data_IF_906003542055
#
_entry.id   IF_906003542055
#
_cell.length_a   1.000
_cell.length_b   1.000
_cell.length_c   1.000
_cell.angle_alpha   90.00
_cell.angle_beta   90.00
_cell.angle_gamma   90.00
#
_symmetry.space_group_name_H-M   'P 1'
#
loop_
_entity.id
_entity.type
_entity.pdbx_description
1 polymer ?
#
# COMPACT_ATOMS: atom_id res chain seq x y z
N UNK A 1 25.15 -8.98 -3.13
CA UNK A 1 26.47 -9.22 -2.21
C UNK A 1 25.88 -8.54 -0.80
N UNK A 2 26.08 -9.66 0.31
CA UNK A 2 25.10 -9.41 1.13
C UNK A 2 25.80 -8.27 2.12
N UNK A 3 25.17 -7.99 2.97
CA UNK A 3 25.90 -7.07 4.25
C UNK A 3 26.21 -8.02 5.22
N UNK A 4 27.24 -8.20 5.77
CA UNK A 4 27.61 -9.23 6.88
C UNK A 4 26.27 -9.11 8.05
N UNK A 5 26.23 -9.79 8.79
CA UNK A 5 25.24 -9.85 10.34
C UNK A 5 26.31 -8.69 10.72
N UNK A 6 25.37 -7.70 11.87
CA UNK A 6 26.55 -7.13 12.50
C UNK A 6 26.05 -8.11 14.06
N UNK A 7 27.63 -7.48 14.85
CA UNK A 7 27.83 -8.09 15.71
C UNK A 7 27.08 -7.57 17.00
N UNK A 8 26.45 -9.17 17.60
CA UNK A 8 25.48 -9.11 18.77
C UNK A 8 26.02 -7.38 20.03
N UNK A 9 25.83 -6.85 20.54
CA UNK A 9 26.31 -6.25 21.67
C UNK A 9 26.73 -7.14 22.91
N UNK A 10 28.31 -7.26 22.55
CA UNK A 10 29.14 -8.19 23.67
C UNK A 10 28.20 -7.13 25.46
N UNK A 11 27.20 -7.96 25.90
CA UNK A 11 27.19 -7.56 27.01
C UNK A 11 27.99 -8.18 28.00
N UNK A 12 29.63 -7.43 27.88
CA UNK A 12 30.47 -7.65 29.00
C UNK A 12 29.87 -6.87 30.35
N UNK A 13 28.77 -8.16 31.20
CA UNK A 13 28.72 -7.86 32.19
C UNK A 13 30.19 -7.95 32.91
N UNK A 14 30.56 -6.78 33.34
CA UNK A 14 31.44 -6.32 34.05
C UNK A 14 31.04 -7.16 35.73
N UNK A 15 31.63 -8.38 36.49
CA UNK A 15 30.95 -8.49 37.51
C UNK A 15 30.91 -7.63 38.37
N UNK A 16 29.63 -6.95 39.01
CA UNK A 16 29.60 -6.45 40.42
C UNK A 16 30.34 -6.37 41.29
N UNK A 17 31.58 -5.89 41.47
CA UNK A 17 32.08 -6.06 42.65
C UNK A 17 31.32 -6.79 44.21
N UNK A 18 31.43 -7.93 43.99
CA UNK A 18 31.20 -8.33 45.61
C UNK A 18 32.21 -7.87 46.68
N UNK A 19 31.23 -7.06 47.55
CA UNK A 19 31.93 -6.37 48.37
C UNK A 19 32.03 -7.49 49.45
N UNK A 20 33.25 -8.04 49.83
CA UNK A 20 33.56 -9.36 50.59
C UNK A 20 34.41 -8.74 52.04
N UNK A 21 33.45 -7.17 52.42
CA UNK A 21 33.84 -6.44 53.42
C UNK A 21 33.82 -6.85 54.62
N UNK A 22 34.33 -8.44 55.10
CA UNK A 22 34.45 -8.60 56.13
C UNK A 22 35.63 -8.52 56.44
N UNK A 23 35.54 -7.45 57.70
CA UNK A 23 36.96 -6.90 57.85
C UNK A 23 37.87 -7.89 58.62
N UNK A 24 39.50 -7.65 58.49
CA UNK A 24 40.17 -8.85 58.91
C UNK A 24 40.39 -8.66 60.50
N UNK A 25 39.85 -9.53 61.04
CA UNK A 25 40.12 -9.73 62.62
C UNK A 25 41.44 -9.62 62.84
N UNK A 26 41.98 -8.46 63.13
CA UNK A 26 43.33 -8.15 63.66
C UNK A 26 43.70 -9.26 64.76
N UNK A 27 44.99 -10.38 64.91
CA UNK A 27 45.47 -10.82 65.37
C UNK A 27 46.37 -9.82 66.44
N UNK A 28 46.06 -9.28 66.89
CA UNK A 28 46.99 -8.28 68.44
C UNK A 28 47.76 -9.39 69.09
N UNK A 29 49.01 -9.68 68.22
CA UNK A 29 50.17 -10.24 68.81
C UNK A 29 50.65 -9.95 70.41
N UNK A 30 49.88 -10.70 71.43
CA UNK A 30 49.97 -10.76 72.80
C UNK A 30 51.40 -11.17 73.31
N UNK A 31 52.63 -10.16 73.33
CA UNK A 31 53.76 -9.64 73.90
C UNK A 31 53.56 -10.31 75.21
N UNK A 32 54.37 -10.72 76.01
CA UNK A 32 54.15 -11.31 77.59
C UNK A 32 54.22 -10.17 78.70
N UNK A 33 53.54 -10.82 79.91
CA UNK A 33 53.20 -9.54 80.25
C UNK A 33 54.56 -9.59 81.50
N UNK A 34 55.46 -8.62 82.08
CA UNK A 34 55.85 -8.39 83.44
C UNK A 34 54.99 -8.87 84.09
N UNK A 35 55.41 -8.84 85.57
CA UNK A 35 54.61 -9.08 86.91
C UNK A 35 54.54 -8.01 87.57
N UNK A 36 53.27 -7.20 87.92
CA UNK A 36 53.06 -6.57 89.81
C UNK A 36 51.96 -6.34 90.02
N UNK A 37 51.12 -6.50 90.43
CA UNK A 37 50.36 -5.94 91.09
C UNK A 37 48.89 -7.03 91.30
N UNK A 38 48.33 -7.64 92.04
CA UNK A 38 46.67 -8.45 92.06
C UNK A 38 46.39 -7.73 92.51
N UNK A 39 45.32 -7.01 91.76
CA UNK A 39 43.47 -6.38 91.99
C UNK A 39 42.74 -7.18 92.05
N UNK A 40 41.70 -7.44 93.12
CA UNK A 40 40.57 -8.16 93.38
C UNK A 40 39.38 -7.92 92.24
N UNK A 41 39.92 -7.25 91.19
CA UNK A 41 38.75 -6.97 90.14
C UNK A 41 38.43 -7.97 89.02
N UNK A 42 39.32 -8.98 88.92
CA UNK A 42 39.90 -9.51 87.93
C UNK A 42 38.91 -10.67 87.18
N UNK A 43 38.23 -11.29 88.02
CA UNK A 43 37.18 -12.18 87.34
C UNK A 43 36.29 -11.37 86.91
N UNK A 44 35.50 -10.17 87.36
CA UNK A 44 34.00 -9.68 86.71
C UNK A 44 34.08 -8.70 86.10
N UNK A 45 35.92 -8.55 85.75
CA UNK A 45 36.52 -7.74 84.64
C UNK A 45 36.40 -8.63 83.21
N UNK A 46 37.10 -10.03 83.30
CA UNK A 46 36.76 -11.42 82.45
C UNK A 46 35.23 -11.44 82.33
N UNK A 47 34.31 -11.98 83.01
CA UNK A 47 33.00 -11.85 83.29
C UNK A 47 32.61 -10.59 82.04
N UNK A 48 32.11 -9.24 82.26
CA UNK A 48 32.19 -8.04 81.57
C UNK A 48 32.48 -8.34 80.37
N UNK A 49 33.62 -8.88 80.21
CA UNK A 49 34.68 -8.98 78.03
C UNK A 49 33.73 -10.10 77.35
N UNK A 50 33.17 -10.58 78.43
CA UNK A 50 32.80 -11.84 77.72
C UNK A 50 31.11 -11.74 77.85
N UNK A 51 30.48 -11.32 78.40
CA UNK A 51 29.15 -10.38 77.94
C UNK A 51 29.05 -9.34 77.20
N UNK A 52 30.28 -8.81 76.77
CA UNK A 52 29.83 -7.73 75.69
C UNK A 52 30.86 -8.53 74.41
N UNK A 53 31.20 -9.21 74.37
CA UNK A 53 31.76 -10.22 73.47
C UNK A 53 30.38 -11.00 73.26
N UNK A 54 29.27 -11.86 73.62
CA UNK A 54 28.46 -12.49 73.42
C UNK A 54 27.21 -11.25 73.10
N UNK A 55 27.22 -10.11 73.42
CA UNK A 55 26.44 -9.10 73.01
C UNK A 55 26.60 -8.41 71.47
N UNK A 56 28.22 -8.64 71.02
CA UNK A 56 28.51 -8.57 69.48
C UNK A 56 28.43 -9.48 69.08
N UNK A 57 28.55 -10.62 69.60
CA UNK A 57 28.08 -11.70 68.39
C UNK A 57 26.87 -12.21 68.59
N UNK A 58 25.91 -11.73 69.43
CA UNK A 58 24.47 -11.75 68.98
C UNK A 58 23.85 -10.97 67.97
N UNK A 59 24.56 -9.33 68.30
CA UNK A 59 24.02 -8.52 66.99
C UNK A 59 24.55 -8.60 65.83
N UNK A 60 25.99 -9.18 65.84
CA UNK A 60 26.14 -9.83 64.42
C UNK A 60 25.47 -11.02 64.24
N UNK A 61 25.35 -12.11 64.53
CA UNK A 61 23.86 -13.13 64.64
C UNK A 61 23.29 -12.64 63.61
N UNK A 62 22.50 -11.27 64.62
CA UNK A 62 20.87 -10.52 64.23
C UNK A 62 21.03 -10.29 62.68
N UNK A 63 22.81 -9.74 62.49
CA UNK A 63 22.93 -8.99 61.61
C UNK A 63 22.58 -9.73 60.28
N UNK A 64 23.57 -10.73 59.86
CA UNK A 64 23.38 -12.17 59.18
C UNK A 64 22.43 -13.00 59.24
N UNK A 65 21.71 -12.66 59.84
CA UNK A 65 19.91 -13.77 59.60
C UNK A 65 19.02 -12.46 58.81
N UNK A 66 19.22 -10.89 59.00
CA UNK A 66 18.81 -10.24 58.33
C UNK A 66 19.42 -9.98 56.82
N UNK A 67 20.75 -10.14 56.57
CA UNK A 67 21.66 -9.90 55.52
C UNK A 67 21.21 -11.41 54.46
N UNK A 68 20.90 -12.37 55.31
CA UNK A 68 20.66 -13.70 54.58
C UNK A 68 19.09 -14.07 54.24
N UNK A 69 18.12 -13.35 54.66
CA UNK A 69 16.53 -12.92 54.62
C UNK A 69 16.79 -12.42 53.15
N UNK A 70 17.83 -11.32 53.34
CA UNK A 70 17.71 -10.07 52.15
C UNK A 70 17.87 -10.46 50.85
N UNK A 71 19.25 -10.96 51.03
CA UNK A 71 19.85 -11.80 50.09
C UNK A 71 19.26 -12.68 49.53
N UNK A 72 18.37 -13.96 50.27
CA UNK A 72 17.63 -14.86 50.07
C UNK A 72 15.98 -14.21 48.83
N UNK A 73 16.08 -12.97 49.05
CA UNK A 73 14.09 -12.27 48.66
C UNK A 73 15.20 -11.77 47.37
N UNK A 74 16.34 -11.40 47.49
CA UNK A 74 17.18 -10.46 45.77
C UNK A 74 17.02 -11.70 45.49
N UNK A 75 17.56 -13.12 45.43
CA UNK A 75 17.65 -14.16 44.54
C UNK A 75 16.46 -14.45 44.02
N UNK A 76 15.73 -14.23 44.79
CA UNK A 76 14.23 -14.99 44.03
C UNK A 76 13.96 -14.24 43.32
N UNK A 77 13.67 -12.96 43.54
CA UNK A 77 13.54 -11.71 42.71
C UNK A 77 14.06 -12.03 41.24
N UNK A 78 15.64 -12.14 41.25
CA UNK A 78 16.26 -12.03 40.20
C UNK A 78 15.99 -13.53 39.44
N UNK A 79 15.88 -14.68 40.23
CA UNK A 79 15.45 -15.54 39.09
C UNK A 79 14.05 -15.45 38.80
N UNK A 80 13.20 -14.63 39.05
CA UNK A 80 11.92 -14.81 38.87
C UNK A 80 11.83 -13.58 37.44
N UNK A 81 12.99 -12.59 37.36
CA UNK A 81 13.26 -12.14 35.99
C UNK A 81 13.83 -12.43 35.11
N UNK A 82 14.96 -13.61 35.61
CA UNK A 82 15.61 -14.11 34.72
C UNK A 82 14.41 -15.25 33.79
N UNK A 83 13.48 -15.71 34.17
CA UNK A 83 12.42 -16.71 33.98
C UNK A 83 11.81 -16.07 32.86
N UNK A 84 11.40 -14.81 33.24
CA UNK A 84 10.90 -13.85 32.49
C UNK A 84 11.21 -13.56 31.50
N UNK A 85 12.29 -12.87 31.41
CA UNK A 85 12.94 -12.76 30.29
C UNK A 85 13.13 -14.05 29.52
N UNK A 86 13.95 -15.23 29.50
CA UNK A 86 14.12 -16.04 28.99
C UNK A 86 12.94 -16.73 28.20
N UNK A 87 11.30 -16.51 28.86
CA UNK A 87 10.08 -16.70 27.97
C UNK A 87 9.85 -15.79 26.95
N UNK A 88 10.39 -14.27 27.33
CA UNK A 88 9.87 -13.19 26.32
C UNK A 88 10.78 -13.21 25.04
N UNK A 89 11.97 -13.48 25.63
CA UNK A 89 12.96 -13.53 24.61
C UNK A 89 12.76 -14.16 22.80
N UNK A 90 11.93 -15.40 23.03
CA UNK A 90 12.24 -15.89 21.34
C UNK A 90 10.80 -15.16 20.92
N UNK A 91 10.25 -14.63 21.73
CA UNK A 91 8.56 -13.77 21.20
C UNK A 91 8.70 -12.63 20.38
N UNK A 92 9.68 -11.87 21.19
CA UNK A 92 10.62 -10.84 20.79
C UNK A 92 11.65 -11.17 19.44
N UNK A 93 12.11 -12.01 19.25
CA UNK A 93 12.90 -12.36 18.54
C UNK A 93 12.20 -12.78 16.98
N UNK A 94 10.87 -13.37 17.60
CA UNK A 94 10.03 -13.95 16.43
C UNK A 94 9.72 -12.54 15.88
N UNK A 95 9.37 -11.21 16.59
CA UNK A 95 8.32 -10.55 16.43
C UNK A 95 9.59 -9.71 15.28
N UNK A 96 10.43 -9.12 16.05
CA UNK A 96 11.72 -8.91 15.11
C UNK A 96 11.95 -9.51 13.26
N UNK A 97 12.17 -11.04 13.49
CA UNK A 97 12.42 -11.23 12.30
C UNK A 97 11.26 -10.72 11.42
N UNK A 98 10.02 -11.33 12.00
CA UNK A 98 8.83 -10.52 11.33
C UNK A 98 8.65 -9.44 10.68
N UNK A 99 9.17 -8.35 11.50
CA UNK A 99 9.43 -6.87 11.07
C UNK A 99 10.31 -6.09 10.12
N UNK A 100 11.22 -7.41 10.06
CA UNK A 100 13.00 -7.14 9.04
C UNK A 100 12.03 -7.26 7.74
N UNK A 101 11.35 -8.78 7.60
CA UNK A 101 10.89 -9.31 6.69
C UNK A 101 10.10 -8.33 5.92
N UNK A 102 9.00 -7.83 6.36
CA UNK A 102 7.91 -6.85 6.09
C UNK A 102 8.22 -5.63 5.61
N UNK A 103 9.71 -4.67 6.36
CA UNK A 103 10.18 -4.09 5.81
C UNK A 103 11.04 -4.27 4.34
N UNK A 104 11.68 -5.20 4.27
CA UNK A 104 12.66 -5.95 3.27
C UNK A 104 11.05 -5.77 2.37
N UNK A 105 10.03 -6.41 2.36
CA UNK A 105 8.94 -6.86 1.29
C UNK A 105 8.94 -5.14 1.26
N UNK A 106 8.47 -4.44 1.79
CA UNK A 106 7.34 -3.20 1.47
C UNK A 106 8.54 -2.28 0.88
N UNK A 107 10.14 -2.16 0.76
CA UNK A 107 11.02 -1.09 0.55
C UNK A 107 11.02 -2.24 -0.89
N UNK A 108 11.45 -3.26 -1.40
CA UNK A 108 11.24 -3.97 -2.17
C UNK A 108 10.09 -3.62 -3.23
N UNK A 109 8.63 -3.23 -2.61
CA UNK A 109 7.19 -3.05 -3.35
C UNK A 109 8.03 -1.82 -4.12
N UNK A 110 8.14 -0.88 -2.76
CA UNK A 110 8.13 0.82 -3.22
C UNK A 110 9.11 0.90 -4.44
N UNK A 111 10.17 0.35 -4.68
CA UNK A 111 11.07 0.18 -5.44
C UNK A 111 10.57 -0.32 -6.63
N UNK A 112 10.08 -1.46 -6.82
CA UNK A 112 9.21 -1.85 -7.82
C UNK A 112 7.85 -0.81 -8.57
N UNK A 113 7.20 -0.38 -7.84
CA UNK A 113 6.16 0.68 -8.26
C UNK A 113 7.12 1.59 -8.84
N UNK A 114 7.99 2.85 -8.22
CA UNK A 114 8.49 3.54 -8.59
C UNK A 114 8.93 3.49 -9.77
N UNK A 115 9.60 2.13 -10.38
CA UNK A 115 10.08 2.41 -11.69
C UNK A 115 8.74 2.03 -12.79
N UNK A 116 7.79 1.27 -12.04
CA UNK A 116 6.96 0.67 -12.96
C UNK A 116 5.83 1.62 -12.98
N UNK A 117 5.13 2.58 -12.15
CA UNK A 117 4.27 3.93 -11.97
C UNK A 117 4.93 5.01 -13.32
N UNK A 118 5.54 5.48 -13.37
CA UNK A 118 5.90 6.03 -14.55
C UNK A 118 5.98 5.23 -16.25
N UNK A 119 5.72 4.35 -16.11
CA UNK A 119 5.47 3.23 -17.29
C UNK A 119 3.81 3.00 -17.31
N UNK A 120 3.31 2.80 -16.19
CA UNK A 120 1.99 2.88 -16.40
C UNK A 120 1.02 4.53 -16.56
N UNK A 121 1.64 5.86 -15.93
CA UNK A 121 1.17 6.76 -16.94
C UNK A 121 1.94 7.63 -17.92
N UNK A 122 2.89 6.65 -18.09
CA UNK A 122 3.05 6.79 -20.66
C UNK A 122 2.06 5.89 -20.84
N UNK A 123 1.62 4.79 -20.38
CA UNK A 123 0.58 3.99 -21.35
C UNK A 123 -0.78 4.77 -21.04
N UNK A 124 -1.32 5.16 -20.09
CA UNK A 124 -2.43 6.06 -19.64
C UNK A 124 -2.74 6.93 -20.70
N UNK A 125 -1.55 7.94 -20.44
CA UNK A 125 -1.19 9.14 -21.54
C UNK A 125 -1.34 8.31 -22.92
N UNK A 126 -1.05 7.55 -23.10
CA UNK A 126 -0.78 6.85 -24.60
C UNK A 126 -2.59 6.57 -24.85
N UNK A 127 -2.91 6.06 -24.30
CA UNK A 127 -4.55 4.96 -24.23
C UNK A 127 -5.58 6.94 -24.55
N UNK A 128 -5.73 7.46 -23.53
CA UNK A 128 -6.08 8.76 -23.65
C UNK A 128 -5.79 9.61 -24.89
N UNK A 129 -4.57 9.59 -25.03
CA UNK A 129 -4.54 10.49 -26.50
C UNK A 129 -5.12 10.05 -27.71
N UNK A 130 -5.29 8.22 -27.67
CA UNK A 130 -5.48 7.92 -29.16
C UNK A 130 -7.06 7.57 -28.82
N UNK A 131 -7.85 7.99 -27.56
CA UNK A 131 -9.12 8.13 -27.39
C UNK A 131 -9.38 9.65 -27.88
N UNK A 132 -8.46 10.36 -27.31
CA UNK A 132 -9.25 11.68 -27.41
C UNK A 132 -8.47 12.67 -28.53
N UNK A 133 -8.32 11.76 -29.39
CA UNK A 133 -7.78 11.71 -31.48
C UNK A 133 -8.51 10.82 -32.12
N UNK A 134 -9.18 10.30 -31.36
CA UNK A 134 -10.66 9.85 -31.82
C UNK A 134 -12.31 10.33 -31.93
N UNK A 135 -12.47 11.00 -31.03
CA UNK A 135 -13.65 12.01 -30.34
C UNK A 135 -13.38 13.57 -31.37
N UNK A 136 -11.97 13.96 -31.35
CA UNK A 136 -11.60 15.35 -31.82
C UNK A 136 -11.81 15.19 -33.71
N UNK A 137 -11.49 13.90 -34.10
CA UNK A 137 -11.71 13.47 -35.39
C UNK A 137 -13.19 13.34 -35.76
N UNK A 138 -13.93 12.58 -34.91
CA UNK A 138 -15.75 12.38 -35.14
C UNK A 138 -16.11 14.14 -35.24
N UNK A 139 -15.57 15.13 -33.84
CA UNK A 139 -16.42 16.10 -33.85
C UNK A 139 -15.98 16.99 -35.19
N UNK A 140 -14.84 17.20 -35.74
CA UNK A 140 -14.45 17.47 -36.73
C UNK A 140 -15.34 17.31 -38.11
N UNK A 141 -15.04 16.23 -38.39
CA UNK A 141 -15.80 15.35 -39.31
C UNK A 141 -17.18 15.93 -39.09
N UNK A 142 -18.18 15.93 -38.04
CA UNK A 142 -19.58 16.30 -37.64
C UNK A 142 -19.43 17.84 -38.08
N UNK A 143 -18.63 19.12 -37.08
CA UNK A 143 -18.56 20.19 -37.36
C UNK A 143 -18.99 20.66 -39.07
N UNK A 144 -18.01 20.12 -39.94
CA UNK A 144 -17.02 19.85 -40.91
C UNK A 144 -18.94 19.65 -41.95
N UNK A 145 -19.68 18.63 -41.77
CA UNK A 145 -20.90 17.98 -42.13
C UNK A 145 -21.49 18.72 -41.72
N UNK A 146 -21.97 19.44 -40.97
CA UNK A 146 -22.79 20.42 -40.40
C UNK A 146 -22.42 21.75 -41.53
N UNK A 147 -21.60 22.38 -41.55
CA UNK A 147 -21.06 23.16 -42.57
C UNK A 147 -21.49 22.92 -43.81
N UNK A 148 -20.83 22.08 -44.22
CA UNK A 148 -21.28 21.68 -45.96
C UNK A 148 -23.19 21.53 -46.01
N UNK A 149 -23.54 21.09 -45.22
CA UNK A 149 -24.99 20.98 -45.04
C UNK A 149 -25.95 22.31 -45.10
N UNK A 150 -25.55 23.63 -44.04
CA UNK A 150 -26.08 24.39 -44.36
C UNK A 150 -25.52 25.68 -45.25
N UNK A 151 -24.54 25.12 -46.01
CA UNK A 151 -24.47 25.72 -47.35
C UNK A 151 -25.15 25.29 -48.40
N UNK A 152 -25.23 24.37 -48.74
CA UNK A 152 -25.99 23.26 -49.39
C UNK A 152 -27.57 23.89 -49.26
N UNK A 153 -27.91 24.47 -47.99
CA UNK A 153 -29.13 24.87 -48.08
C UNK A 153 -29.02 25.91 -47.94
N UNK A 154 -28.29 27.02 -48.00
CA UNK A 154 -27.85 28.81 -47.73
C UNK A 154 -28.57 28.74 -49.64
N UNK A 155 -28.42 28.85 -50.59
CA UNK A 155 -28.66 28.72 -52.03
C UNK A 155 -30.49 28.96 -52.27
N UNK A 156 -30.57 27.56 -51.79
CA UNK A 156 -31.69 27.05 -51.46
C UNK A 156 -32.80 28.40 -51.18
N UNK A 157 -32.18 28.86 -49.81
CA UNK A 157 -33.21 30.35 -49.54
C UNK A 157 -33.11 31.43 -49.69
N UNK A 158 -31.51 31.71 -50.40
CA UNK A 158 -31.07 33.36 -51.02
C UNK A 158 -31.27 33.19 -53.06
N UNK A 159 -31.87 31.91 -53.30
CA UNK A 159 -31.95 32.42 -54.84
C UNK A 159 -33.31 32.70 -55.02
N UNK A 160 -34.21 33.33 -54.07
CA UNK A 160 -35.33 34.17 -53.93
C UNK A 160 -35.09 35.45 -54.17
N UNK A 161 -33.62 36.18 -54.18
CA UNK A 161 -33.57 37.55 -53.46
C UNK A 161 -32.12 38.08 -54.14
N UNK A 162 -31.00 37.67 -54.42
CA UNK A 162 -29.96 38.61 -54.97
C UNK A 162 -28.40 37.67 -55.94
N UNK A 163 -28.20 38.44 -56.83
CA UNK A 163 -27.18 37.82 -57.68
C UNK A 163 -26.08 37.03 -56.88
N UNK A 164 -24.55 36.01 -57.02
CA UNK A 164 -23.89 34.93 -56.80
C UNK A 164 -22.85 36.17 -56.30
N UNK A 165 -22.52 37.05 -55.65
CA UNK A 165 -21.86 37.83 -55.19
C UNK A 165 -20.58 37.56 -54.19
N UNK A 166 -20.54 36.13 -54.08
CA UNK A 166 -19.63 35.50 -53.75
C UNK A 166 -18.26 34.61 -54.33
N UNK A 167 -17.26 34.66 -53.30
CA UNK A 167 -16.08 34.26 -54.24
C UNK A 167 -16.40 32.77 -54.68
N UNK A 168 -16.19 32.59 -55.57
CA UNK A 168 -15.90 30.96 -56.63
C UNK A 168 -14.78 30.25 -56.01
N UNK A 169 -15.71 29.31 -55.26
CA UNK A 169 -15.10 27.72 -54.89
C UNK A 169 -13.76 27.45 -55.75
N UNK A 170 -12.26 27.20 -55.44
CA UNK A 170 -11.73 27.20 -56.26
C UNK A 170 -11.83 25.33 -56.79
N UNK A 171 -11.46 24.85 -57.84
CA UNK A 171 -12.23 23.84 -58.32
C UNK A 171 -11.52 22.46 -57.23
N UNK A 172 -10.31 22.40 -56.75
CA UNK A 172 -9.93 21.95 -55.61
C UNK A 172 -11.21 21.90 -54.24
N UNK A 173 -11.17 22.74 -54.20
CA UNK A 173 -12.64 23.05 -52.66
C UNK A 173 -13.85 22.26 -53.02
N UNK A 174 -14.46 22.44 -54.37
CA UNK A 174 -15.49 21.90 -55.08
C UNK A 174 -15.47 20.49 -55.08
N UNK A 175 -14.28 19.91 -55.26
CA UNK A 175 -13.85 18.81 -55.80
C UNK A 175 -13.63 18.19 -53.97
N UNK A 176 -13.19 18.75 -53.12
CA UNK A 176 -13.56 18.10 -51.84
C UNK A 176 -14.19 18.15 -50.84
N UNK A 177 -15.28 19.14 -51.63
CA UNK A 177 -16.96 19.15 -50.97
C UNK A 177 -17.37 18.25 -51.48
N UNK A 178 -17.76 17.70 -52.84
CA UNK A 178 -18.54 17.04 -53.73
C UNK A 178 -17.83 15.22 -52.75
N UNK A 179 -16.63 15.13 -52.71
CA UNK A 179 -16.09 14.11 -51.98
C UNK A 179 -16.74 13.75 -50.77
N UNK A 180 -16.94 14.80 -49.56
CA UNK A 180 -17.29 14.77 -48.63
C UNK A 180 -19.08 14.26 -48.48
N UNK A 181 -19.32 14.91 -49.56
CA UNK A 181 -21.07 14.73 -49.47
C UNK A 181 -21.19 13.52 -49.98
N UNK A 182 -20.61 12.86 -50.70
CA UNK A 182 -20.24 11.70 -51.33
C UNK A 182 -20.27 10.37 -50.13
N UNK A 183 -19.29 10.65 -49.10
CA UNK A 183 -18.50 9.63 -48.15
C UNK A 183 -19.92 10.13 -47.15
N UNK A 184 -20.44 11.21 -46.92
CA UNK A 184 -21.42 11.36 -45.79
C UNK A 184 -22.65 10.39 -46.61
N UNK A 185 -23.55 10.62 -47.76
CA UNK A 185 -24.07 9.93 -48.29
C UNK A 185 -23.83 8.30 -47.72
N UNK A 186 -22.96 7.91 -48.30
CA UNK A 186 -22.38 6.44 -48.40
C UNK A 186 -22.67 5.99 -46.84
N UNK A 187 -22.26 6.86 -45.46
CA UNK A 187 -22.45 6.44 -44.10
C UNK A 187 -24.24 6.33 -44.20
N UNK A 188 -24.73 7.25 -44.27
CA UNK A 188 -26.26 7.58 -44.42
C UNK A 188 -26.95 6.00 -44.80
N UNK A 189 -26.62 5.47 -46.10
CA UNK A 189 -26.73 4.47 -46.96
C UNK A 189 -26.27 3.45 -46.40
N UNK A 190 -25.26 3.47 -45.80
CA UNK A 190 -24.79 2.21 -44.57
C UNK A 190 -25.99 1.54 -43.84
N UNK A 191 -26.56 2.43 -42.68
CA UNK A 191 -27.15 2.64 -41.34
C UNK A 191 -28.57 2.27 -42.16
N UNK A 192 -28.94 3.07 -43.45
CA UNK A 192 -30.41 2.54 -43.92
C UNK A 192 -29.98 0.61 -44.11
N UNK A 193 -29.24 0.63 -44.79
CA UNK A 193 -29.16 -1.30 -45.13
C UNK A 193 -28.69 -1.99 -43.69
N UNK A 194 -28.16 -1.25 -42.81
CA UNK A 194 -27.98 -2.04 -40.93
C UNK A 194 -29.24 -2.36 -40.83
N UNK A 195 -30.30 -1.06 -41.14
CA UNK A 195 -31.24 -1.43 -40.23
C UNK A 195 -32.57 -1.95 -40.76
N UNK A 196 -32.64 -1.83 -42.62
CA UNK A 196 -33.44 -2.52 -42.80
C UNK A 196 -32.91 -4.70 -42.93
N UNK A 197 -31.85 -5.01 -42.78
CA UNK A 197 -31.22 -6.08 -42.34
C UNK A 197 -31.53 -6.87 -40.74
N UNK A 198 -31.56 -5.44 -39.64
CA UNK A 198 -32.01 -6.31 -38.20
C UNK A 198 -33.59 -6.18 -38.29
N UNK A 199 -34.25 -5.95 -39.57
CA UNK A 199 -35.56 -5.39 -39.67
C UNK A 199 -36.97 -6.67 -39.44
N UNK A 200 -36.35 -7.58 -38.24
CA UNK A 200 -37.35 -8.21 -37.30
C UNK A 200 -38.30 -7.53 -36.18
N UNK A 201 -38.13 -6.61 -35.91
CA UNK A 201 -38.55 -5.47 -34.89
C UNK A 201 -38.90 -4.41 -35.63
N UNK A 202 -40.43 -4.09 -34.98
CA UNK A 202 -41.56 -3.45 -35.74
C UNK A 202 -40.95 -1.88 -35.44
N UNK A 203 -39.67 -1.54 -34.31
CA UNK A 203 -39.88 -0.38 -34.23
C UNK A 203 -39.60 0.49 -35.50
N UNK A 204 -40.49 1.23 -35.77
CA UNK A 204 -40.20 2.52 -37.01
C UNK A 204 -39.22 3.46 -36.67
N UNK A 205 -37.96 3.44 -37.06
CA UNK A 205 -36.92 4.09 -37.16
C UNK A 205 -37.18 5.59 -37.23
N UNK A 206 -37.65 6.58 -36.26
CA UNK A 206 -37.46 8.01 -36.23
C UNK A 206 -36.02 8.78 -37.23
N UNK A 207 -36.21 9.75 -38.04
CA UNK A 207 -35.42 10.49 -38.42
C UNK A 207 -34.91 11.27 -37.82
N UNK A 208 -33.80 11.41 -37.63
CA UNK A 208 -33.19 12.48 -36.54
C UNK A 208 -32.36 11.95 -35.40
N UNK A 209 -32.73 10.25 -34.99
CA UNK A 209 -32.11 9.83 -34.26
C UNK A 209 -30.51 8.89 -34.37
N UNK A 210 -30.49 9.33 -35.52
CA UNK A 210 -28.97 8.40 -35.93
C UNK A 210 -27.58 9.22 -35.89
N UNK A 211 -26.79 8.92 -34.77
CA UNK A 211 -25.54 9.58 -34.53
C UNK A 211 -24.76 9.22 -35.29
N UNK A 212 -23.56 10.37 -35.97
CA UNK A 212 -22.49 10.11 -37.17
C UNK A 212 -21.21 9.78 -36.28
N UNK A 213 -21.17 8.69 -35.74
CA UNK A 213 -20.11 8.43 -34.95
C UNK A 213 -19.60 7.30 -35.74
N UNK A 214 -19.76 6.65 -37.44
CA UNK A 214 -19.55 5.87 -37.62
C UNK A 214 -18.23 6.03 -38.08
N UNK A 215 -17.29 5.02 -38.48
CA UNK A 215 -15.80 4.79 -38.75
C UNK A 215 -15.79 4.70 -40.45
N UNK A 216 -14.68 4.91 -40.68
CA UNK A 216 -14.42 4.24 -41.74
C UNK A 216 -13.58 2.72 -41.38
N UNK A 217 -13.65 1.55 -42.65
CA UNK A 217 -13.00 0.17 -41.86
C UNK A 217 -11.19 0.91 -41.77
N UNK A 218 -10.65 1.66 -42.28
CA UNK A 218 -9.55 1.81 -42.29
C UNK A 218 -9.24 2.95 -40.99
N UNK A 219 -9.70 3.41 -40.46
CA UNK A 219 -9.86 4.31 -39.10
C UNK A 219 -9.58 3.52 -38.27
N UNK A 220 -10.97 2.60 -38.23
CA UNK A 220 -11.10 1.57 -37.29
C UNK A 220 -10.35 -0.14 -36.77
N UNK A 221 -9.35 -0.11 -38.44
CA UNK A 221 -8.26 -0.76 -38.22
C UNK A 221 -7.38 -0.01 -37.74
N UNK A 222 -6.70 1.18 -37.83
CA UNK A 222 -5.69 1.46 -37.47
C UNK A 222 -5.51 1.80 -35.85
N UNK A 223 -7.25 2.54 -35.21
CA UNK A 223 -7.27 2.41 -33.46
C UNK A 223 -6.70 1.38 -33.05
N UNK A 224 -7.73 0.42 -34.07
CA UNK A 224 -7.67 -1.01 -33.31
C UNK A 224 -6.49 -1.70 -32.78
N UNK A 225 -5.17 -1.26 -33.92
CA UNK A 225 -3.82 -1.90 -34.26
C UNK A 225 -3.15 -0.87 -33.09
N UNK A 226 -3.41 0.20 -32.84
CA UNK A 226 -2.59 1.05 -31.86
C UNK A 226 -3.22 1.00 -30.40
N UNK A 227 -4.46 0.47 -30.28
CA UNK A 227 -4.61 -0.12 -29.06
C UNK A 227 -4.41 -1.45 -28.44
N UNK A 228 -4.35 -2.38 -29.34
CA UNK A 228 -3.65 -3.64 -29.48
C UNK A 228 -2.04 -3.39 -29.22
N UNK A 229 -1.60 -2.96 -29.56
CA UNK A 229 0.06 -2.20 -29.31
C UNK A 229 -0.17 -2.11 -27.92
N UNK A 230 -0.85 -0.92 -27.21
CA UNK A 230 -0.97 -0.57 -25.97
C UNK A 230 -1.12 -1.75 -25.08
N UNK A 231 -2.39 -2.41 -25.19
CA UNK A 231 -2.61 -3.60 -24.47
C UNK A 231 -1.07 -4.63 -24.43
N UNK A 232 -0.27 -5.18 -25.90
CA UNK A 232 0.58 -5.56 -25.23
C UNK A 232 1.86 -5.51 -24.74
N UNK A 233 1.99 -3.90 -24.72
CA UNK A 233 2.67 -3.07 -24.09
C UNK A 233 2.28 -3.22 -22.33
N UNK A 234 1.10 -2.95 -22.25
CA UNK A 234 0.64 -3.43 -20.79
C UNK A 234 0.78 -4.88 -20.08
N UNK A 235 0.75 -5.42 -20.82
CA UNK A 235 0.57 -6.88 -20.10
C UNK A 235 2.54 -7.14 -19.96
N UNK A 236 3.70 -5.89 -20.46
CA UNK A 236 4.95 -6.62 -20.29
C UNK A 236 5.22 -5.82 -18.96
N UNK A 237 4.70 -4.18 -18.59
CA UNK A 237 5.00 -3.97 -17.52
C UNK A 237 5.50 -4.60 -16.26
N UNK A 238 5.16 -5.64 -16.75
CA UNK A 238 5.64 -6.49 -14.53
C UNK A 238 5.87 -7.95 -15.06
N UNK A 239 6.34 -7.84 -16.64
CA UNK A 239 6.63 -9.38 -17.16
C UNK A 239 8.27 -9.58 -16.31
N UNK A 240 8.89 -8.72 -15.49
CA UNK A 240 9.86 -8.90 -14.65
C UNK A 240 9.70 -9.30 -13.12
N UNK A 241 8.28 -9.36 -12.68
CA UNK A 241 7.85 -9.23 -11.61
C UNK A 241 7.14 -10.19 -10.52
N UNK A 242 7.98 -10.86 -9.74
CA UNK A 242 6.80 -12.19 -9.36
C UNK A 242 5.61 -11.62 -8.85
N UNK A 243 4.33 -11.98 -9.00
CA UNK A 243 3.16 -12.02 -8.61
C UNK A 243 2.96 -11.51 -7.30
N UNK A 244 3.30 -11.74 -6.09
CA UNK A 244 3.23 -11.19 -5.10
C UNK A 244 3.62 -9.38 -4.92
N UNK A 245 4.47 -9.45 -5.84
CA UNK A 245 4.74 -7.57 -6.02
C UNK A 245 3.84 -6.86 -6.82
N UNK A 246 3.08 -7.91 -7.70
CA UNK A 246 2.22 -6.96 -8.86
C UNK A 246 1.08 -7.61 -9.12
N UNK A 247 0.73 -7.96 -8.61
CA UNK A 247 -1.13 -8.74 -8.58
C UNK A 247 -1.92 -7.98 -7.10
N UNK A 248 -2.78 -7.58 -7.60
CA UNK A 248 -3.55 -7.08 -6.55
C UNK A 248 -3.57 -7.57 -5.15
N UNK A 249 -3.65 -8.97 -5.73
CA UNK A 249 -4.08 -10.01 -4.74
C UNK A 249 -2.82 -10.30 -3.42
N UNK A 250 -1.75 -10.44 -4.47
CA UNK A 250 -0.68 -10.74 -3.64
C UNK A 250 0.11 -9.44 -2.64
N UNK A 251 -0.33 -8.39 -3.64
CA UNK A 251 0.38 -7.15 -2.42
C UNK A 251 -0.91 -7.08 -1.14
N UNK A 252 -2.36 -6.95 -1.70
CA UNK A 252 -3.30 -6.64 -0.60
C UNK A 252 -3.37 -7.89 0.41
N UNK A 253 -2.83 -9.28 0.56
CA UNK A 253 -2.64 -10.31 1.49
C UNK A 253 -1.40 -9.67 2.39
N UNK A 254 -0.27 -9.43 2.12
CA UNK A 254 0.64 -9.11 3.01
C UNK A 254 0.45 -8.12 3.85
N UNK A 255 -0.30 -7.17 3.16
CA UNK A 255 -0.79 -6.04 3.77
C UNK A 255 -2.32 -6.51 4.98
N UNK A 256 -2.58 -7.44 4.72
CA UNK A 256 -4.13 -8.08 5.54
C UNK A 256 -2.97 -8.97 6.22
N UNK A 257 -2.41 -9.51 6.02
CA UNK A 257 -1.20 -10.23 7.03
C UNK A 257 -1.04 -9.47 8.41
N UNK A 258 -0.38 -8.55 7.65
CA UNK A 258 -0.08 -7.45 8.97
C UNK A 258 -1.34 -6.86 10.20
N UNK A 259 -2.23 -6.27 9.04
CA UNK A 259 -3.11 -5.83 10.04
C UNK A 259 -3.80 -7.44 11.06
N UNK A 260 -3.39 -8.48 10.78
CA UNK A 260 -4.22 -9.31 11.32
C UNK A 260 -3.09 -9.88 12.50
N UNK A 261 -1.95 -9.79 12.21
CA UNK A 261 -0.77 -9.73 12.98
C UNK A 261 -0.62 -8.51 14.49
N UNK A 262 -0.58 -7.79 13.89
CA UNK A 262 -0.49 -6.51 14.85
C UNK A 262 -1.18 -5.51 14.53
N UNK A 263 -1.95 -5.39 14.38
CA UNK A 263 -3.18 -4.03 14.11
C UNK A 263 -2.92 -2.89 14.57
N UNK A 264 -2.49 -2.96 16.06
CA UNK A 264 -1.83 -1.72 16.74
C UNK A 264 -0.65 -0.79 15.75
N UNK A 265 0.33 -1.62 15.57
CA UNK A 265 1.41 -1.29 14.37
C UNK A 265 0.51 -0.58 13.00
N UNK A 266 -0.21 -1.26 12.40
CA UNK A 266 -0.60 -1.05 11.22
C UNK A 266 -1.58 -0.03 11.49
N UNK A 267 -1.97 0.14 12.28
CA UNK A 267 -2.65 1.43 12.45
C UNK A 267 -1.64 3.12 12.60
N UNK A 268 -0.69 2.55 13.63
CA UNK A 268 0.49 3.92 14.34
C UNK A 268 1.48 4.29 12.99
N UNK A 269 1.41 3.11 12.04
CA UNK A 269 2.22 2.71 10.81
C UNK A 269 1.62 3.77 9.20
N UNK A 270 0.09 4.03 9.82
CA UNK A 270 -0.57 4.91 8.74
C UNK A 270 -1.16 3.89 7.89
N UNK A 271 -1.07 2.60 7.59
CA UNK A 271 -1.16 1.79 6.31
C UNK A 271 -2.42 2.28 5.29
N UNK A 272 -3.29 2.52 6.13
CA UNK A 272 -4.71 2.75 5.29
C UNK A 272 -4.74 3.68 4.47
N UNK A 273 -3.69 4.55 4.57
CA UNK A 273 -3.71 5.99 4.03
C UNK A 273 -2.75 5.75 2.99
N UNK A 274 -1.85 4.58 3.20
CA UNK A 274 -0.91 4.62 2.30
C UNK A 274 -1.32 3.24 1.24
N UNK A 275 -2.25 2.52 1.50
CA UNK A 275 -2.76 0.97 0.56
C UNK A 275 -3.55 1.61 -0.85
N UNK A 276 -4.02 2.83 -0.63
CA UNK A 276 -4.50 3.05 -2.30
C UNK A 276 -3.42 3.88 -3.04
N UNK A 277 -2.09 4.12 -2.35
CA UNK A 277 -0.92 4.35 -3.11
C UNK A 277 0.39 3.65 -3.65
N UNK A 278 -0.36 2.25 -2.75
CA UNK A 278 0.77 1.07 -3.40
C UNK A 278 -0.32 0.61 -4.24
N UNK A 279 -1.58 -0.22 -4.11
CA UNK A 279 -2.50 -0.35 -5.16
C UNK A 279 -3.41 -0.46 -6.31
N UNK A 280 -3.12 1.46 -5.81
CA UNK A 280 -3.93 1.52 -7.16
C UNK A 280 -3.27 2.28 -8.77
N UNK A 281 -1.51 2.30 -8.93
CA UNK A 281 -1.14 1.81 -9.81
C UNK A 281 -1.36 0.09 -10.56
N UNK A 282 -1.72 -0.79 -9.66
CA UNK A 282 -2.17 -2.03 -10.25
C UNK A 282 -3.42 -1.96 -10.64
N UNK A 283 -4.13 -1.09 -10.12
CA UNK A 283 -5.83 -1.03 -10.45
C UNK A 283 -5.58 -0.42 -11.64
N UNK A 284 -5.29 0.96 -11.72
CA UNK A 284 -4.66 1.68 -13.31
C UNK A 284 -4.65 0.75 -14.11
N UNK A 285 -3.26 0.21 -13.91
CA UNK A 285 -3.13 -0.73 -14.96
C UNK A 285 -4.10 -1.71 -15.42
N UNK A 286 -5.04 -2.42 -14.75
CA UNK A 286 -6.14 -3.48 -15.02
C UNK A 286 -7.17 -2.95 -16.03
N UNK A 287 -7.36 -1.15 -15.11
CA UNK A 287 -8.48 -0.79 -15.50
C UNK A 287 -7.87 0.31 -17.11
N UNK A 288 -6.71 -0.08 -17.59
CA UNK A 288 -5.80 1.20 -19.04
C UNK A 288 -6.95 0.83 -19.79
N UNK A 289 -8.00 -0.27 -20.15
CA UNK A 289 -8.37 -0.29 -21.59
C UNK A 289 -9.92 -0.33 -20.91
N UNK A 290 -10.39 -0.04 -20.09
CA UNK A 290 -11.76 0.14 -19.71
C UNK A 290 -12.27 1.38 -19.79
N UNK A 291 -13.88 0.92 -20.98
CA UNK A 291 -14.19 2.40 -21.26
C UNK A 291 -15.75 1.81 -21.01
N UNK A 292 -16.28 2.31 -19.82
CA UNK A 292 -17.84 2.23 -19.47
C UNK A 292 -18.80 2.60 -20.89
N UNK A 293 -18.30 3.31 -21.86
CA UNK A 293 -19.37 3.85 -22.68
C UNK A 293 -19.73 2.79 -24.22
N UNK A 294 -18.01 1.78 -24.05
CA UNK A 294 -18.26 0.41 -24.69
C UNK A 294 -19.34 -0.75 -24.96
N UNK A 295 -19.80 -0.84 -26.14
CA UNK A 295 -20.67 -2.29 -25.70
C UNK A 295 -19.66 -3.76 -25.35
N UNK A 296 -20.51 -4.16 -24.56
CA UNK A 296 -20.35 -5.55 -23.41
C UNK A 296 -19.00 -5.23 -23.17
N UNK A 297 -19.23 -3.63 -22.26
CA UNK A 297 -17.95 -3.49 -21.43
C UNK A 297 -17.93 -4.58 -20.26
N UNK A 298 -16.88 -4.75 -19.52
CA UNK A 298 -16.51 -5.29 -18.06
C UNK A 298 -17.22 -4.37 -17.23
N UNK A 299 -18.54 -5.26 -16.21
CA UNK A 299 -19.08 -4.53 -15.16
C UNK A 299 -17.68 -4.55 -14.38
N UNK A 300 -17.67 -3.43 -13.70
CA UNK A 300 -16.48 -2.88 -12.82
C UNK A 300 -17.05 -4.17 -11.49
N UNK A 301 -18.02 -4.06 -11.39
CA UNK A 301 -17.97 -4.95 -9.70
C UNK A 301 -17.86 -6.46 -10.26
N UNK A 302 -17.27 -6.94 -11.64
CA UNK A 302 -16.87 -8.28 -12.05
C UNK A 302 -15.50 -8.10 -12.25
N UNK A 303 -15.13 -7.55 -11.56
CA UNK A 303 -13.35 -7.29 -12.04
C UNK A 303 -12.74 -7.95 -10.68
N UNK A 304 -11.95 -9.11 -11.07
CA UNK A 304 -11.18 -9.85 -9.98
C UNK A 304 -10.74 -8.68 -8.90
N UNK A 305 -9.91 -7.90 -9.41
CA UNK A 305 -9.09 -6.94 -8.40
C UNK A 305 -10.41 -6.66 -7.34
N UNK A 306 -11.74 -6.06 -8.12
CA UNK A 306 -12.84 -5.39 -6.98
C UNK A 306 -12.85 -6.24 -6.14
N UNK A 307 -13.02 -7.54 -6.31
CA UNK A 307 -13.40 -8.24 -5.26
C UNK A 307 -12.33 -8.67 -4.42
N UNK A 308 -11.63 -8.55 -4.73
CA UNK A 308 -10.27 -8.29 -3.60
C UNK A 308 -10.01 -7.20 -2.31
N UNK A 309 -10.60 -5.72 -3.08
CA UNK A 309 -10.19 -4.90 -2.11
C UNK A 309 -11.62 -5.05 -1.84
N UNK A 310 -12.99 -4.97 -2.29
CA UNK A 310 -14.14 -4.77 -1.74
C UNK A 310 -14.41 -5.96 0.03
N UNK A 311 -13.77 -6.67 -0.09
CA UNK A 311 -13.79 -7.94 1.21
C UNK A 311 -12.12 -7.63 1.83
N UNK A 312 -11.26 -6.59 1.53
CA UNK A 312 -10.25 -6.53 2.49
C UNK A 312 -10.30 -6.32 3.44
N UNK A 313 -9.52 -6.91 4.61
CA UNK A 313 -9.71 -7.27 6.17
C UNK A 313 -11.14 -7.59 6.42
N UNK A 314 -12.30 -7.97 5.67
CA UNK A 314 -13.32 -8.52 6.23
C UNK A 314 -12.99 -9.77 7.48
N UNK A 315 -13.97 -9.66 8.44
CA UNK A 315 -13.41 -10.75 9.42
C UNK A 315 -14.94 -11.44 9.44
N UNK A 316 -15.20 -13.09 9.81
CA UNK A 316 -16.31 -13.35 9.80
C UNK A 316 -16.56 -12.81 11.21
N UNK A 317 -18.51 -11.94 11.35
CA UNK A 317 -19.04 -11.38 12.58
C UNK A 317 -18.83 -10.08 12.57
N UNK A 318 -18.06 -9.41 11.56
CA UNK A 318 -18.35 -8.54 11.78
C UNK A 318 -19.26 -7.51 11.86
N UNK A 319 -19.83 -6.35 12.46
CA UNK A 319 -20.91 -5.93 12.83
C UNK A 319 -21.07 -4.37 12.18
N UNK A 320 -21.85 -3.74 11.54
CA UNK A 320 -22.36 -2.66 10.88
C UNK A 320 -21.54 -1.49 11.39
N UNK A 321 -21.35 -1.16 12.89
CA UNK A 321 -20.67 -0.58 13.66
C UNK A 321 -19.32 -0.67 13.55
N UNK A 322 -18.47 -1.95 13.72
CA UNK A 322 -16.98 -1.89 13.45
C UNK A 322 -16.39 -1.72 11.80
N UNK A 323 -18.10 -1.97 11.47
CA UNK A 323 -17.06 -1.46 9.59
C UNK A 323 -17.31 -0.03 9.32
N UNK A 324 -18.13 0.54 10.01
CA UNK A 324 -17.87 2.29 9.74
C UNK A 324 -16.58 2.70 10.86
N UNK A 325 -16.32 2.27 11.41
CA UNK A 325 -15.46 2.46 12.25
C UNK A 325 -13.77 2.15 11.22
N UNK A 326 -13.77 1.48 10.48
CA UNK A 326 -12.86 0.32 9.83
C UNK A 326 -12.07 1.68 8.52
N UNK A 327 -10.98 2.32 8.44
CA UNK A 327 -10.41 3.20 8.20
C UNK A 327 -10.05 2.44 6.86
N UNK A 328 -9.91 1.09 6.07
CA UNK A 328 -9.73 0.16 5.66
C UNK A 328 -11.15 0.12 4.52
N UNK A 329 -12.10 0.27 4.50
CA UNK A 329 -13.95 0.40 3.87
C UNK A 329 -13.47 1.53 3.06
N UNK A 330 -12.78 2.32 3.00
CA UNK A 330 -12.71 3.97 2.00
C UNK A 330 -11.81 3.24 0.80
N UNK A 331 -11.22 1.95 0.68
CA UNK A 331 -10.06 1.60 -0.30
C UNK A 331 -10.60 1.61 -1.28
N UNK A 332 -11.85 1.11 -1.64
CA UNK A 332 -12.22 1.34 -3.26
C UNK A 332 -12.42 2.43 -3.91
N UNK A 333 -13.34 3.08 -2.69
CA UNK A 333 -13.60 4.39 -3.08
C UNK A 333 -12.74 5.31 -3.50
N UNK A 334 -11.59 5.44 -2.50
CA UNK A 334 -10.27 6.25 -2.79
C UNK A 334 -9.46 5.83 -3.66
N UNK A 335 -9.32 4.36 -4.40
CA UNK A 335 -8.34 4.00 -5.17
C UNK A 335 -8.94 4.61 -6.56
N UNK A 336 -10.15 4.35 -6.90
CA UNK A 336 -10.90 5.23 -7.92
C UNK A 336 -10.99 6.54 -8.25
N UNK A 337 -11.50 7.46 -7.19
CA UNK A 337 -11.46 8.63 -7.13
C UNK A 337 -9.61 9.40 -7.24
N UNK A 338 -8.80 8.90 -6.62
CA UNK A 338 -7.36 9.15 -7.02
C UNK A 338 -6.95 8.41 -8.67
N UNK A 339 -7.95 7.59 -9.16
CA UNK A 339 -6.97 7.26 -10.30
C UNK A 339 -7.76 7.37 -11.67
N UNK A 340 -9.00 8.24 -11.92
CA UNK A 340 -9.18 9.36 -12.81
C UNK A 340 -9.73 11.13 -12.59
#
# INVERSE_FOLDING_TARGET
MMPAPLPAPSLTMEPMPIAAGCPPMILHGVGPPSPTQADAAMPQAIASKLRDRLASLQELHSRHQMDLARVTDELASTKAEHERLETEQPVLAQKFRYYQELRGYVTDLVECLDEKVSVIAALEQRMLSLLKKRADELMERRRQDVRDQAEELAPSMAARSCPPSGPKRSREEEEAHTRRAAEREGRRTRRRRAREMKSGSTAKHVDGMSSDDEMTELEATAFRNQRDTIESDARLVFSDVVDEFCSVRGVASRFESWRNTDAVAYQEAYVSLCLPKVLGPLVRLKMLLWNPLQDGCLEFERAKWYDTLILYGLKEGETEDGLKQDPDLQLVPIIIEKSW
#
